data_IF_081776528086
#
_entry.id   IF_081776528086
#
_cell.length_a   1.000
_cell.length_b   1.000
_cell.length_c   1.000
_cell.angle_alpha   90.00
_cell.angle_beta   90.00
_cell.angle_gamma   90.00
#
_symmetry.space_group_name_H-M   'P 1'
#
loop_
_entity.id
_entity.type
_entity.pdbx_description
1 polymer ?
#
# COMPACT_ATOMS: atom_id res chain seq x y z
N UNK A 1 19.43 -13.47 1.88
CA UNK A 1 19.06 -12.36 0.96
C UNK A 1 20.18 -12.43 -0.51
N UNK A 2 19.34 -12.49 -1.55
CA UNK A 2 20.13 -12.87 -2.93
C UNK A 2 21.26 -11.26 -2.77
N UNK A 3 22.87 -11.48 -3.14
CA UNK A 3 23.46 -10.23 -3.51
C UNK A 3 23.43 -9.82 -4.86
N UNK A 4 23.05 -8.13 -5.12
CA UNK A 4 22.82 -7.54 -5.76
C UNK A 4 23.86 -7.62 -6.96
N UNK A 5 24.52 -8.09 -8.35
CA UNK A 5 25.19 -8.03 -8.76
C UNK A 5 25.31 -6.67 -9.15
N UNK A 6 26.75 -6.88 -9.74
CA UNK A 6 27.26 -4.58 -10.57
C UNK A 6 26.91 -5.09 -11.99
N UNK A 7 26.41 -4.33 -12.66
CA UNK A 7 25.88 -4.47 -14.47
C UNK A 7 26.83 -3.04 -14.91
N UNK A 8 27.48 -3.82 -16.03
CA UNK A 8 27.51 -2.29 -17.30
C UNK A 8 26.85 -1.54 -17.62
N UNK A 9 26.94 -0.69 -17.30
CA UNK A 9 25.90 0.89 -18.22
C UNK A 9 26.40 0.58 -19.55
N UNK A 10 24.91 0.21 -20.53
CA UNK A 10 24.74 0.48 -22.12
C UNK A 10 25.54 1.68 -22.63
N UNK A 11 25.35 2.84 -21.68
CA UNK A 11 25.67 3.94 -22.36
C UNK A 11 27.00 4.57 -22.21
N UNK A 12 27.12 4.58 -20.86
CA UNK A 12 28.63 5.41 -20.24
C UNK A 12 29.93 3.76 -19.91
N UNK A 13 29.22 3.00 -20.06
CA UNK A 13 30.07 2.08 -19.83
C UNK A 13 30.84 1.46 -18.44
N UNK A 14 30.45 2.16 -17.24
CA UNK A 14 30.72 2.22 -16.52
C UNK A 14 29.99 1.17 -14.99
N UNK A 15 30.35 0.47 -14.28
CA UNK A 15 29.74 -0.56 -13.39
C UNK A 15 28.97 0.21 -12.22
N UNK A 16 27.33 -0.59 -12.36
CA UNK A 16 26.58 0.07 -11.39
C UNK A 16 26.40 -0.98 -10.88
N UNK A 17 25.34 -0.56 -9.39
CA UNK A 17 24.23 -1.50 -8.71
C UNK A 17 23.17 -1.23 -9.48
N UNK A 18 22.52 -1.95 -9.67
CA UNK A 18 21.00 -1.90 -10.22
C UNK A 18 20.47 -1.65 -8.78
N UNK A 19 19.12 -0.91 -9.09
CA UNK A 19 17.99 -0.82 -8.45
C UNK A 19 17.41 -1.90 -7.95
N UNK A 20 17.23 -2.15 -6.78
CA UNK A 20 17.25 -3.48 -6.32
C UNK A 20 15.50 -4.19 -6.85
N UNK A 21 14.62 -3.49 -7.08
CA UNK A 21 13.40 -3.26 -7.79
C UNK A 21 13.26 -3.79 -9.21
N UNK A 22 14.30 -3.69 -9.36
CA UNK A 22 14.57 -3.74 -11.20
C UNK A 22 15.87 -4.31 -11.45
N UNK A 23 16.08 -5.08 -10.72
CA UNK A 23 17.63 -5.39 -10.97
C UNK A 23 17.94 -6.52 -12.22
N UNK A 24 16.72 -6.87 -13.12
CA UNK A 24 17.02 -8.08 -14.53
C UNK A 24 16.80 -7.13 -15.36
N UNK A 25 15.75 -5.72 -15.41
CA UNK A 25 15.64 -4.97 -16.41
C UNK A 25 16.51 -3.96 -16.73
N UNK A 26 17.19 -2.92 -15.53
CA UNK A 26 18.07 -1.95 -15.22
C UNK A 26 18.94 -2.18 -15.96
N UNK A 27 19.18 -1.18 -17.15
CA UNK A 27 20.43 -1.45 -18.46
C UNK A 27 21.54 -0.29 -18.03
N UNK A 28 21.19 0.92 -17.55
CA UNK A 28 21.53 1.94 -17.60
C UNK A 28 21.58 2.60 -16.18
N UNK A 29 22.66 3.13 -16.11
CA UNK A 29 23.21 3.63 -14.82
C UNK A 29 22.04 4.86 -14.00
N UNK A 30 22.17 5.32 -12.99
CA UNK A 30 21.50 6.82 -13.13
C UNK A 30 21.51 8.35 -12.68
N UNK A 31 22.94 7.73 -13.98
CA UNK A 31 23.39 8.99 -14.26
C UNK A 31 22.57 9.86 -15.02
N UNK A 32 22.38 10.77 -15.38
CA UNK A 32 21.45 11.90 -15.86
C UNK A 32 21.64 11.71 -17.53
N UNK A 33 22.99 11.70 -18.14
CA UNK A 33 22.69 11.54 -19.62
C UNK A 33 22.74 9.81 -19.83
N UNK A 34 23.03 9.18 -19.10
CA UNK A 34 22.44 7.13 -19.31
C UNK A 34 20.98 7.41 -18.86
N UNK A 35 20.15 8.44 -18.35
CA UNK A 35 18.36 8.18 -18.33
C UNK A 35 18.21 8.56 -19.75
N UNK A 36 18.71 9.94 -20.02
CA UNK A 36 17.86 10.41 -21.28
C UNK A 36 18.25 9.34 -22.47
N UNK A 37 19.38 8.44 -22.85
CA UNK A 37 19.80 7.56 -23.90
C UNK A 37 19.17 6.80 -23.61
N UNK A 38 18.70 6.12 -21.68
CA UNK A 38 17.59 4.79 -21.38
C UNK A 38 16.23 4.95 -22.29
N UNK A 39 16.11 6.73 -21.88
CA UNK A 39 14.82 7.28 -22.27
C UNK A 39 14.41 7.12 -24.07
N UNK A 40 15.30 7.64 -24.67
CA UNK A 40 15.24 7.93 -26.16
C UNK A 40 15.24 6.26 -26.65
N UNK A 41 16.01 5.19 -26.22
CA UNK A 41 16.42 3.98 -26.99
C UNK A 41 14.99 2.95 -26.47
N UNK A 42 14.26 2.98 -25.49
CA UNK A 42 13.46 2.88 -25.36
C UNK A 42 11.88 3.06 -26.41
N UNK A 43 11.80 4.79 -26.28
CA UNK A 43 11.58 5.52 -27.37
C UNK A 43 11.40 4.81 -28.63
N UNK A 44 12.65 4.96 -29.25
CA UNK A 44 12.79 4.24 -30.54
C UNK A 44 12.30 2.92 -30.51
N UNK A 45 12.52 1.96 -29.82
CA UNK A 45 12.14 0.34 -29.62
C UNK A 45 10.36 0.26 -29.30
N UNK A 46 9.72 1.34 -29.26
CA UNK A 46 8.67 1.79 -28.93
C UNK A 46 7.67 1.80 -30.22
N UNK A 47 8.52 2.93 -30.85
CA UNK A 47 8.05 3.65 -31.80
C UNK A 47 8.31 2.96 -33.29
N UNK A 48 9.00 1.65 -32.82
CA UNK A 48 9.72 0.89 -34.40
C UNK A 48 8.97 -0.55 -34.68
N UNK A 49 7.58 -0.47 -33.63
CA UNK A 49 6.03 -0.98 -33.85
C UNK A 49 5.15 -0.35 -34.65
N UNK A 50 5.18 -1.16 -35.75
CA UNK A 50 3.86 -0.45 -37.05
C UNK A 50 2.95 0.04 -36.11
N UNK A 51 1.86 -0.25 -35.41
CA UNK A 51 1.17 0.02 -34.35
C UNK A 51 1.17 1.54 -34.19
N UNK A 52 2.36 1.61 -33.08
CA UNK A 52 3.08 2.97 -32.42
C UNK A 52 3.77 4.26 -33.30
N UNK A 53 3.97 3.74 -34.42
CA UNK A 53 4.88 4.65 -35.47
C UNK A 53 4.28 5.56 -35.36
N UNK A 54 3.01 6.03 -35.26
CA UNK A 54 2.39 7.59 -35.65
C UNK A 54 1.55 7.85 -34.28
N UNK A 55 1.82 7.09 -33.70
CA UNK A 55 1.30 7.10 -32.27
C UNK A 55 1.12 8.95 -31.93
N UNK A 56 2.44 9.49 -31.84
CA UNK A 56 2.30 11.49 -31.70
C UNK A 56 1.83 12.09 -32.94
N UNK A 57 1.49 11.53 -33.90
CA UNK A 57 1.56 12.18 -35.33
C UNK A 57 0.50 12.00 -35.76
N UNK A 58 -0.35 11.20 -35.65
CA UNK A 58 -1.56 10.15 -36.39
C UNK A 58 -2.85 11.20 -35.99
N UNK A 59 -3.79 11.30 -36.75
CA UNK A 59 -4.99 12.32 -37.09
C UNK A 59 -6.02 11.86 -35.74
N UNK A 60 -5.56 10.62 -35.26
CA UNK A 60 -6.81 10.14 -34.14
C UNK A 60 -6.26 10.83 -33.02
N UNK A 61 -4.75 10.52 -32.49
CA UNK A 61 -4.06 10.95 -31.34
C UNK A 61 -4.13 12.27 -31.14
N UNK A 62 -4.06 13.11 -31.97
CA UNK A 62 -3.85 14.59 -32.31
C UNK A 62 -5.36 15.03 -32.06
N UNK A 63 -6.22 14.85 -32.95
CA UNK A 63 -8.14 15.05 -32.01
C UNK A 63 -8.11 14.85 -30.97
N UNK A 64 -7.98 13.80 -30.46
CA UNK A 64 -8.06 13.43 -29.05
C UNK A 64 -7.36 13.95 -27.74
N UNK A 65 -5.97 15.00 -28.57
CA UNK A 65 -5.48 15.57 -27.23
C UNK A 65 -6.43 17.20 -27.74
N UNK A 66 -6.70 17.56 -29.05
CA UNK A 66 -7.26 18.61 -29.05
C UNK A 66 -8.70 18.73 -28.59
N UNK A 67 -9.79 17.43 -28.64
CA UNK A 67 -10.80 17.60 -27.77
C UNK A 67 -10.86 17.60 -26.20
N UNK A 68 -9.66 16.61 -25.71
CA UNK A 68 -9.33 16.93 -24.04
C UNK A 68 -9.05 18.74 -23.85
N UNK A 69 -8.28 19.25 -24.89
CA UNK A 69 -7.77 20.20 -24.22
C UNK A 69 -9.10 21.45 -24.32
N UNK A 70 -10.05 20.93 -25.43
CA UNK A 70 -11.21 21.91 -25.34
C UNK A 70 -12.04 21.72 -24.23
N UNK A 71 -12.21 20.46 -23.40
CA UNK A 71 -12.55 19.99 -22.39
C UNK A 71 -12.08 20.55 -20.86
N UNK A 72 -10.93 20.58 -21.37
CA UNK A 72 -10.43 21.14 -20.05
C UNK A 72 -9.24 22.70 -20.16
N UNK A 73 -9.97 23.52 -20.46
CA UNK A 73 -9.51 25.00 -20.77
C UNK A 73 -8.49 24.90 -18.99
N UNK A 74 -7.52 25.83 -19.61
CA UNK A 74 -6.76 26.42 -18.44
C UNK A 74 -6.18 25.61 -17.75
N UNK A 75 -6.09 23.97 -17.76
CA UNK A 75 -5.55 23.02 -17.50
C UNK A 75 -3.92 22.98 -17.49
N UNK A 76 -3.00 23.73 -18.37
CA UNK A 76 -1.92 23.91 -17.80
C UNK A 76 -1.54 25.28 -17.43
N UNK A 77 -2.41 25.79 -17.21
CA UNK A 77 -2.07 27.04 -15.75
C UNK A 77 -2.23 26.76 -14.44
N UNK A 78 -2.38 25.58 -14.09
CA UNK A 78 -2.66 25.36 -12.93
C UNK A 78 -0.64 25.49 -11.99
N UNK A 79 -0.95 26.47 -11.30
CA UNK A 79 0.14 27.10 -10.93
C UNK A 79 0.40 25.69 -9.74
N UNK A 80 2.00 25.65 -10.04
CA UNK A 80 2.47 24.73 -9.03
C UNK A 80 2.24 25.44 -7.49
N UNK A 81 1.28 24.37 -6.82
CA UNK A 81 0.92 24.51 -5.22
C UNK A 81 1.91 23.95 -4.55
N UNK A 82 2.73 25.04 -4.32
CA UNK A 82 3.88 24.81 -3.08
C UNK A 82 3.65 24.09 -2.19
N UNK A 83 2.39 23.65 -1.74
CA UNK A 83 2.28 22.33 -0.78
C UNK A 83 1.51 20.99 -1.74
N UNK A 84 2.39 20.62 -1.85
CA UNK A 84 2.51 18.54 -1.75
C UNK A 84 1.04 18.30 -1.07
N UNK A 85 0.55 17.95 -1.50
CA UNK A 85 -0.84 16.95 -1.22
C UNK A 85 -0.57 15.92 0.38
N UNK A 86 0.55 16.62 0.79
CA UNK A 86 0.87 15.87 2.34
C UNK A 86 0.66 17.31 2.74
N UNK A 87 -0.74 17.18 4.08
CA UNK A 87 -1.00 18.22 4.91
C UNK A 87 0.71 18.66 5.61
N UNK A 88 1.13 19.64 5.83
CA UNK A 88 2.16 19.86 6.74
C UNK A 88 1.55 19.69 8.01
N UNK A 89 2.25 18.62 8.88
CA UNK A 89 2.08 18.66 10.23
C UNK A 89 2.50 20.17 11.04
N UNK A 90 1.35 20.93 11.33
CA UNK A 90 2.03 22.23 11.83
C UNK A 90 2.30 21.90 13.26
N UNK A 91 3.53 22.00 13.69
CA UNK A 91 4.23 21.62 14.66
C UNK A 91 3.55 22.98 15.66
N UNK A 92 2.37 22.99 16.37
CA UNK A 92 2.12 23.60 17.48
C UNK A 92 3.13 23.71 18.69
N UNK A 93 3.71 25.03 19.09
CA UNK A 93 4.37 25.14 20.02
C UNK A 93 4.49 24.57 21.59
N UNK A 94 5.56 24.20 21.53
CA UNK A 94 5.24 23.67 23.31
C UNK A 94 5.39 24.93 23.95
N UNK A 95 4.40 25.04 24.33
CA UNK A 95 4.12 25.85 25.78
C UNK A 95 4.44 24.89 27.33
N UNK A 96 5.73 24.77 27.62
CA UNK A 96 6.26 24.39 28.61
C UNK A 96 5.05 25.09 30.23
N UNK A 97 3.95 24.42 30.45
CA UNK A 97 3.61 25.17 31.87
C UNK A 97 3.22 23.75 32.52
N UNK A 98 4.70 23.55 33.57
CA UNK A 98 4.52 22.51 34.99
C UNK A 98 3.39 22.33 35.70
N UNK A 99 2.64 21.52 35.82
CA UNK A 99 2.46 21.13 36.86
C UNK A 99 2.21 19.27 37.09
N UNK A 100 2.76 18.61 37.58
CA UNK A 100 2.70 17.71 38.64
C UNK A 100 1.14 17.60 39.32
N UNK A 101 0.57 16.22 39.19
CA UNK A 101 0.00 15.85 40.08
C UNK A 101 -1.47 15.12 39.25
N UNK A 102 -1.41 13.64 39.13
CA UNK A 102 -2.28 12.67 39.37
C UNK A 102 -2.27 11.48 38.32
N UNK A 103 -2.18 10.89 38.70
CA UNK A 103 -2.04 8.76 38.16
C UNK A 103 -3.26 8.96 37.76
N UNK A 104 -3.76 9.28 36.72
CA UNK A 104 -5.06 8.36 36.20
C UNK A 104 -4.72 9.29 34.76
N UNK A 105 -5.16 7.93 33.32
CA UNK A 105 -5.49 8.34 31.77
C UNK A 105 -4.46 8.30 30.87
N UNK A 106 -3.07 7.26 31.01
CA UNK A 106 -3.12 7.04 30.36
C UNK A 106 -3.86 6.28 29.27
N UNK A 107 -4.83 6.90 28.25
CA UNK A 107 -5.48 6.46 27.60
C UNK A 107 -4.56 5.06 26.98
N UNK A 108 -5.44 3.96 26.60
CA UNK A 108 -4.92 2.77 26.42
C UNK A 108 -4.79 3.11 24.87
N UNK A 109 -5.21 4.29 24.06
CA UNK A 109 -4.81 4.43 22.65
C UNK A 109 -3.45 5.31 22.89
N UNK A 110 -3.07 5.85 23.83
CA UNK A 110 -1.78 6.47 23.73
C UNK A 110 -0.41 5.60 23.96
N UNK A 111 -0.94 4.49 25.02
CA UNK A 111 -0.06 3.07 25.03
C UNK A 111 0.03 2.24 23.62
N UNK A 112 -0.92 1.99 23.20
CA UNK A 112 -1.16 1.49 21.68
C UNK A 112 -0.03 2.01 20.60
N UNK A 113 -0.32 3.83 20.45
CA UNK A 113 0.70 4.46 19.38
C UNK A 113 2.05 4.32 20.01
N UNK A 114 2.41 3.92 21.11
CA UNK A 114 3.70 3.55 21.19
C UNK A 114 4.41 2.44 21.16
N UNK A 115 3.61 0.84 20.98
CA UNK A 115 4.08 0.01 20.69
C UNK A 115 3.50 -0.61 19.80
N UNK A 116 3.58 -0.48 18.60
CA UNK A 116 3.03 -0.93 16.93
C UNK A 116 3.25 -2.65 17.13
N UNK A 117 4.65 -2.72 17.74
CA UNK A 117 5.05 -4.25 17.08
C UNK A 117 4.15 -5.61 18.30
N UNK A 118 3.62 -4.86 19.71
CA UNK A 118 2.87 -5.96 20.50
C UNK A 118 1.66 -5.94 19.65
N UNK A 119 1.11 -5.06 19.66
CA UNK A 119 -0.29 -5.38 19.27
C UNK A 119 -0.10 -6.65 17.18
N UNK A 120 1.12 -6.10 16.68
CA UNK A 120 0.82 -6.88 15.05
C UNK A 120 1.36 -8.49 16.17
N UNK A 121 2.23 -8.66 17.21
CA UNK A 121 2.59 -10.14 17.17
C UNK A 121 1.46 -10.88 18.07
N UNK A 122 0.80 -10.16 19.12
CA UNK A 122 -0.76 -10.86 19.34
C UNK A 122 -1.48 -11.16 18.43
N UNK A 123 -1.71 -10.25 17.29
CA UNK A 123 -2.92 -10.98 15.88
C UNK A 123 -1.97 -11.99 15.00
N UNK A 124 -0.66 -11.66 14.65
CA UNK A 124 0.23 -12.59 14.48
C UNK A 124 0.08 -13.90 15.07
N UNK A 125 -0.15 -14.29 16.24
CA UNK A 125 -0.19 -15.34 17.32
C UNK A 125 -1.33 -15.71 16.92
N UNK A 126 -2.48 -14.86 16.99
CA UNK A 126 -3.98 -15.14 16.66
C UNK A 126 -4.51 -16.32 15.64
N UNK A 127 -3.83 -15.47 14.59
CA UNK A 127 -3.72 -16.19 12.70
C UNK A 127 -3.14 -17.28 12.85
N UNK A 128 -1.53 -17.46 13.18
CA UNK A 128 -0.40 -18.25 13.10
C UNK A 128 -0.11 -17.52 11.85
N UNK A 129 0.00 -16.57 11.47
CA UNK A 129 0.18 -16.00 9.90
C UNK A 129 0.80 -15.02 10.57
N UNK A 130 2.52 -13.91 10.17
CA UNK A 130 2.82 -12.84 9.84
C UNK A 130 3.07 -12.32 8.60
N UNK A 131 2.05 -12.68 7.88
CA UNK A 131 1.59 -11.84 6.61
C UNK A 131 0.74 -10.42 6.46
N UNK A 132 1.36 -9.39 6.01
CA UNK A 132 0.83 -8.14 6.37
C UNK A 132 -0.57 -8.16 6.08
N UNK A 133 -1.22 -8.68 4.83
CA UNK A 133 -2.34 -8.84 4.18
C UNK A 133 -3.02 -9.59 4.71
N UNK A 134 -3.19 -10.22 5.75
CA UNK A 134 -3.62 -11.32 6.55
C UNK A 134 -3.61 -10.58 7.52
N UNK A 135 -2.93 -10.16 8.26
CA UNK A 135 -2.98 -9.09 9.62
C UNK A 135 -3.67 -8.03 9.17
N UNK A 136 -3.88 -7.43 8.18
CA UNK A 136 -4.47 -6.27 7.70
C UNK A 136 -5.70 -6.45 8.02
N UNK A 137 -6.88 -7.33 7.01
CA UNK A 137 -7.83 -8.07 7.07
C UNK A 137 -8.20 -8.50 8.37
N UNK A 138 -7.66 -9.13 8.91
CA UNK A 138 -7.68 -9.64 10.38
C UNK A 138 -7.91 -8.30 11.49
N UNK A 139 -7.59 -7.41 11.25
CA UNK A 139 -7.36 -6.36 12.06
C UNK A 139 -8.48 -5.40 12.02
N UNK A 140 -9.07 -5.07 10.79
CA UNK A 140 -10.18 -4.66 9.98
C UNK A 140 -11.44 -5.35 11.06
N UNK A 141 -11.49 -6.75 10.58
CA UNK A 141 -12.50 -7.61 10.86
C UNK A 141 -12.64 -7.54 12.76
N UNK A 142 -11.30 -7.23 13.07
CA UNK A 142 -11.61 -7.57 14.76
C UNK A 142 -12.23 -5.98 15.19
N UNK A 143 -11.62 -5.03 14.59
CA UNK A 143 -11.98 -3.56 14.68
C UNK A 143 -13.65 -3.73 14.30
N UNK A 144 -14.25 -4.29 13.48
CA UNK A 144 -15.55 -4.29 13.00
C UNK A 144 -16.25 -4.80 14.36
N UNK A 145 -15.78 -6.05 14.73
CA UNK A 145 -16.89 -7.10 16.06
C UNK A 145 -16.74 -6.11 16.84
N UNK A 146 -15.39 -5.36 17.04
CA UNK A 146 -15.38 -4.51 18.43
C UNK A 146 -16.13 -3.00 18.38
N UNK A 147 -16.58 -2.80 17.20
CA UNK A 147 -17.26 -1.31 17.07
C UNK A 147 -19.05 -2.33 16.95
N UNK A 148 -19.55 -3.04 16.76
CA UNK A 148 -20.42 -4.10 17.05
C UNK A 148 -20.75 -4.43 18.12
N UNK A 149 -19.75 -4.81 19.31
CA UNK A 149 -19.92 -5.05 20.58
C UNK A 149 -20.38 -3.51 21.38
N UNK A 150 -19.75 -2.52 20.77
CA UNK A 150 -19.68 -1.13 21.60
C UNK A 150 -20.78 -0.55 20.96
N UNK A 151 -21.80 -0.45 19.90
CA UNK A 151 -22.59 0.11 19.21
C UNK A 151 -23.57 -0.58 19.55
N UNK A 152 -24.11 -1.95 20.08
CA UNK A 152 -25.04 -2.65 20.29
C UNK A 152 -26.18 -1.65 21.40
N UNK A 153 -26.98 -0.74 20.41
CA UNK A 153 -28.08 -0.19 21.36
C UNK A 153 -28.70 -1.78 21.75
N UNK A 154 -29.12 -1.49 23.30
CA UNK A 154 -29.67 -2.67 23.94
C UNK A 154 -31.47 -2.78 23.38
N UNK A 155 -31.66 -3.34 22.12
CA UNK A 155 -33.64 -2.81 22.15
C UNK A 155 -34.10 -3.79 23.14
N UNK A 156 -34.37 -3.25 23.79
CA UNK A 156 -35.64 -3.88 24.56
C UNK A 156 -37.13 -3.02 24.39
N UNK A 157 -37.50 -4.39 23.49
CA UNK A 157 -38.96 -4.25 23.84
C UNK A 157 -38.77 -6.10 23.31
N UNK A 158 -39.33 -6.54 24.42
CA UNK A 158 -39.97 -8.04 24.92
C UNK A 158 -40.95 -8.55 23.68
N UNK A 159 -40.36 -9.84 23.02
CA UNK A 159 -41.52 -10.65 22.14
C UNK A 159 -40.32 -12.04 22.48
N UNK A 160 -40.95 -12.75 23.24
CA UNK A 160 -41.15 -14.15 23.47
C UNK A 160 -41.26 -14.83 21.92
N UNK A 161 -40.24 -15.63 21.37
CA UNK A 161 -40.22 -16.35 20.14
C UNK A 161 -38.90 -17.73 20.36
N UNK A 162 -39.33 -19.08 20.41
CA UNK A 162 -38.35 -19.54 20.74
C UNK A 162 -37.08 -20.32 20.62
N UNK A 163 -36.22 -20.70 20.97
CA UNK A 163 -34.88 -20.90 20.95
C UNK A 163 -34.87 -22.17 19.72
N UNK A 164 -34.43 -22.12 18.43
CA UNK A 164 -33.91 -22.74 17.75
C UNK A 164 -32.41 -22.37 17.61
N UNK A 165 -31.46 -23.91 18.31
CA UNK A 165 -30.22 -24.16 17.15
C UNK A 165 -30.54 -24.82 16.50
N UNK A 166 -30.30 -25.01 15.33
CA UNK A 166 -29.07 -25.40 14.46
C UNK A 166 -28.78 -24.28 13.49
N UNK A 167 -27.12 -24.85 13.31
CA UNK A 167 -26.06 -25.82 12.84
C UNK A 167 -24.98 -25.05 12.54
N UNK A 168 -23.79 -25.44 13.47
CA UNK A 168 -22.24 -25.15 12.66
C UNK A 168 -21.76 -25.95 11.68
N UNK A 169 -22.08 -26.01 10.64
CA UNK A 169 -21.63 -26.78 9.45
C UNK A 169 -19.84 -26.53 9.66
N UNK A 170 -19.38 -27.10 10.33
CA UNK A 170 -18.05 -27.60 10.53
C UNK A 170 -17.54 -28.54 8.94
N UNK A 171 -16.86 -27.47 7.92
CA UNK A 171 -16.49 -28.66 6.58
C UNK A 171 -15.00 -28.37 6.93
N UNK A 172 -14.86 -29.74 7.73
CA UNK A 172 -13.67 -30.32 8.18
C UNK A 172 -12.80 -31.00 6.72
N UNK A 173 -11.72 -30.04 6.26
CA UNK A 173 -10.75 -31.21 5.58
C UNK A 173 -10.05 -32.01 6.23
N UNK A 174 -10.27 -33.72 6.51
CA UNK A 174 -9.81 -34.44 6.47
C UNK A 174 -9.66 -35.72 5.30
N UNK A 175 -8.15 -35.70 4.84
CA UNK A 175 -7.66 -36.73 4.04
C UNK A 175 -6.75 -37.06 4.60
N UNK A 176 -6.76 -37.80 6.31
CA UNK A 176 -5.53 -38.59 6.35
C UNK A 176 -4.95 -39.65 5.52
N UNK A 177 -3.78 -39.39 5.15
CA UNK A 177 -2.98 -41.01 4.94
C UNK A 177 -1.68 -41.14 6.30
N UNK A 178 -1.76 -42.37 6.72
CA UNK A 178 -1.50 -42.41 7.90
C UNK A 178 -0.25 -42.98 7.89
N UNK A 179 1.03 -42.95 8.36
CA UNK A 179 2.63 -43.58 8.38
C UNK A 179 2.29 -44.56 9.37
N UNK A 180 2.46 -45.63 9.71
CA UNK A 180 2.93 -46.66 10.28
C UNK A 180 4.19 -47.03 10.21
N UNK A 181 4.56 -46.70 11.40
CA UNK A 181 6.01 -47.41 11.89
C UNK A 181 6.06 -48.73 12.80
N UNK A 182 6.34 -49.83 12.40
CA UNK A 182 7.27 -51.00 12.89
C UNK A 182 8.38 -51.39 12.59
#
# INVERSE_FOLDING_TARGET
MKKIKRKKCCHCRCLFVPDPRNPARQNYCKKEPCRKTSKAASQRKWLSKPENRDYFKGPEHVKRVQEWRRENPGYWKRSKRLIALQDPLIVQGVENTTHNDQVAACALQDLLIAQPPVIIGLISNFIGSALQDDIANTLLLMQQSGQDILCLKPQKEGGKHDCQIPDFTQTGSQGAQKLQLD
#
